data_IF_826045562551
#
_entry.id   IF_826045562551
#
_cell.length_a   1.000
_cell.length_b   1.000
_cell.length_c   1.000
_cell.angle_alpha   90.00
_cell.angle_beta   90.00
_cell.angle_gamma   90.00
#
_symmetry.space_group_name_H-M   'P 1'
#
loop_
_entity.id
_entity.type
_entity.pdbx_description
1 polymer ?
#
# COMPACT_ATOMS: atom_id res chain seq x y z
N UNK A 1 -12.03 18.31 -13.53
CA UNK A 1 -10.44 17.50 -14.28
C UNK A 1 -9.88 17.02 -12.95
N UNK A 2 -9.69 15.77 -12.70
CA UNK A 2 -9.52 14.83 -11.68
C UNK A 2 -8.10 14.95 -11.53
N UNK A 3 -7.19 15.63 -11.28
CA UNK A 3 -5.41 15.62 -11.41
C UNK A 3 -4.86 15.07 -10.14
N UNK A 4 -4.12 13.71 -9.95
CA UNK A 4 -3.27 13.24 -9.67
C UNK A 4 -2.95 13.67 -8.38
N UNK A 5 -3.15 13.67 -7.12
CA UNK A 5 -2.22 14.53 -5.98
C UNK A 5 -1.14 13.57 -5.85
N UNK A 6 0.21 14.49 -5.53
CA UNK A 6 0.79 14.05 -5.00
C UNK A 6 1.07 13.84 -3.45
N UNK A 7 1.16 12.53 -2.29
CA UNK A 7 1.28 12.23 -1.33
C UNK A 7 2.23 12.53 -0.51
N UNK A 8 3.18 12.03 -1.14
CA UNK A 8 4.78 11.60 -1.08
C UNK A 8 5.52 11.83 -1.74
N UNK A 9 6.91 11.85 -1.49
CA UNK A 9 8.32 12.15 -2.52
C UNK A 9 9.46 10.92 -2.11
N UNK A 10 9.18 9.93 -1.40
CA UNK A 10 9.89 9.09 -1.16
C UNK A 10 10.01 7.74 -0.41
N UNK A 11 9.20 6.60 -1.11
CA UNK A 11 8.87 6.64 -2.20
C UNK A 11 7.97 7.63 -3.30
N UNK A 12 7.82 8.27 -4.44
CA UNK A 12 6.88 9.02 -4.65
C UNK A 12 5.48 7.96 -4.61
N UNK A 13 3.96 8.95 -4.06
CA UNK A 13 3.24 8.48 -4.32
C UNK A 13 1.90 9.16 -4.46
N UNK A 14 0.95 8.76 -4.91
CA UNK A 14 0.09 9.70 -6.07
C UNK A 14 -1.36 8.79 -5.40
N UNK A 15 -2.31 10.00 -5.03
CA UNK A 15 -3.55 9.76 -5.20
C UNK A 15 -4.80 10.06 -5.90
N UNK A 16 -5.19 9.17 -6.62
CA UNK A 16 -6.73 9.49 -7.09
C UNK A 16 -7.48 8.99 -6.56
N UNK A 17 -8.73 10.17 -6.94
CA UNK A 17 -10.03 10.22 -6.44
C UNK A 17 -11.00 10.40 -7.65
N UNK A 18 -12.05 9.46 -7.72
CA UNK A 18 -12.63 9.34 -8.99
C UNK A 18 -14.56 9.18 -8.57
N UNK A 19 -14.97 10.68 -7.49
CA UNK A 19 -16.13 10.69 -7.61
C UNK A 19 -17.34 9.91 -8.23
N UNK A 20 -18.09 9.04 -7.70
CA UNK A 20 -19.93 8.79 -8.25
C UNK A 20 -21.26 9.03 -7.86
N UNK A 21 -20.95 9.90 -6.87
CA UNK A 21 -22.18 10.74 -6.02
C UNK A 21 -21.48 11.37 -5.34
N UNK A 22 -22.56 12.63 -5.39
CA UNK A 22 -22.37 13.77 -4.52
C UNK A 22 -24.12 14.27 -3.95
N UNK A 23 -23.72 14.27 -2.47
CA UNK A 23 -25.43 13.92 -1.69
C UNK A 23 -24.98 15.61 -0.69
N UNK A 24 -25.74 16.32 -0.69
CA UNK A 24 -25.93 17.26 0.78
C UNK A 24 -26.86 17.38 1.17
N UNK A 25 -26.62 17.65 2.37
CA UNK A 25 -27.60 17.77 3.60
C UNK A 25 -28.67 19.16 3.38
N UNK A 26 -29.42 19.16 4.51
CA UNK A 26 -30.25 20.41 4.18
C UNK A 26 -29.42 21.54 4.97
N UNK A 27 -29.60 22.62 4.91
CA UNK A 27 -28.93 23.89 5.26
C UNK A 27 -29.71 23.56 7.07
N UNK A 28 -28.61 23.64 8.10
CA UNK A 28 -28.99 23.98 9.19
C UNK A 28 -28.30 24.76 10.05
N UNK A 29 -28.72 26.05 10.99
CA UNK A 29 -27.59 27.00 11.71
C UNK A 29 -28.77 28.03 12.15
N UNK A 30 -27.97 29.18 12.56
CA UNK A 30 -28.26 30.31 13.24
C UNK A 30 -27.62 31.81 12.61
N UNK A 31 -27.89 32.89 13.86
CA UNK A 31 -27.41 33.90 13.30
C UNK A 31 -26.42 33.81 12.60
N UNK A 32 -24.88 32.78 13.45
CA UNK A 32 -23.77 33.41 13.08
C UNK A 32 -23.14 32.47 12.21
N UNK A 33 -23.89 31.14 11.93
CA UNK A 33 -23.29 30.40 11.11
C UNK A 33 -24.41 29.03 10.30
N UNK A 34 -24.16 28.44 9.38
CA UNK A 34 -24.57 27.97 8.63
C UNK A 34 -23.79 26.66 8.38
N UNK A 35 -24.06 25.29 8.64
CA UNK A 35 -23.87 23.91 8.44
C UNK A 35 -24.91 22.77 7.41
N UNK A 36 -24.17 22.26 6.53
CA UNK A 36 -24.44 21.13 5.57
C UNK A 36 -23.50 20.11 5.76
N UNK A 37 -23.73 19.21 5.91
CA UNK A 37 -23.08 17.76 5.35
C UNK A 37 -23.06 17.48 3.88
N UNK A 38 -21.57 17.50 3.27
CA UNK A 38 -21.55 16.82 1.87
C UNK A 38 -21.25 15.72 1.97
N UNK A 39 -21.90 14.86 1.05
CA UNK A 39 -21.10 13.36 1.05
C UNK A 39 -20.41 13.21 0.00
N UNK A 40 -19.64 12.99 -0.50
CA UNK A 40 -18.97 12.14 -1.36
C UNK A 40 -18.68 10.83 -1.39
N UNK A 41 -19.06 9.90 -2.54
CA UNK A 41 -19.51 8.40 -2.86
C UNK A 41 -18.01 8.42 -4.07
N UNK A 42 -17.47 7.37 -3.92
CA UNK A 42 -16.09 7.07 -5.04
C UNK A 42 -15.12 6.36 -4.88
N UNK A 43 -14.33 6.31 -5.60
CA UNK A 43 -13.22 5.23 -5.47
C UNK A 43 -11.61 6.05 -5.43
N UNK A 44 -10.83 5.88 -4.00
CA UNK A 44 -9.46 6.38 -4.12
C UNK A 44 -8.90 5.07 -4.71
N UNK A 45 -7.63 5.80 -4.95
CA UNK A 45 -6.73 5.41 -5.72
C UNK A 45 -5.34 5.75 -5.32
N UNK A 46 -4.59 4.74 -4.69
CA UNK A 46 -2.78 5.26 -4.50
C UNK A 46 -1.82 4.28 -5.36
N UNK A 47 -0.81 5.04 -5.88
CA UNK A 47 -0.25 4.59 -6.48
C UNK A 47 1.34 4.79 -6.15
N UNK A 48 2.10 3.85 -6.42
CA UNK A 48 3.43 4.21 -6.12
C UNK A 48 4.23 4.07 -7.74
N UNK A 49 5.31 5.35 -6.92
CA UNK A 49 6.11 5.56 -8.33
C UNK A 49 5.65 6.43 -9.32
N UNK A 50 5.64 6.09 -10.55
CA UNK A 50 4.83 7.03 -11.74
C UNK A 50 3.49 7.59 -11.34
N UNK A 51 3.26 8.85 -11.69
CA UNK A 51 2.02 9.68 -11.88
C UNK A 51 1.29 8.79 -12.73
N UNK A 52 0.27 8.50 -12.31
CA UNK A 52 -0.69 8.34 -13.18
C UNK A 52 -1.47 8.71 -13.80
N UNK A 53 -1.50 8.21 -15.20
CA UNK A 53 -2.67 9.29 -16.41
C UNK A 53 -4.35 10.04 -15.27
N UNK A 54 -4.34 10.87 -15.82
CA UNK A 54 -5.97 11.26 -15.45
C UNK A 54 -7.03 11.17 -16.58
N UNK A 55 -7.92 10.79 -15.64
CA UNK A 55 -9.38 10.07 -15.42
C UNK A 55 -9.94 11.49 -16.46
N UNK A 56 -10.34 11.47 -17.23
CA UNK A 56 -11.30 12.15 -17.22
C UNK A 56 -12.71 11.90 -17.31
N UNK A 57 -13.57 12.62 -16.26
CA UNK A 57 -14.92 11.72 -15.97
C UNK A 57 -16.01 13.49 -15.47
N UNK A 58 -16.89 13.44 -15.65
CA UNK A 58 -17.62 14.26 -15.96
C UNK A 58 -17.81 14.19 -13.84
N UNK A 59 -17.93 15.73 -13.15
CA UNK A 59 -18.33 15.58 -11.42
C UNK A 59 -20.06 14.64 -11.70
N UNK A 60 -20.24 14.02 -11.10
CA UNK A 60 -21.92 13.84 -10.64
C UNK A 60 -22.47 15.22 -10.26
N UNK A 61 -24.08 14.82 -10.68
CA UNK A 61 -24.75 16.01 -10.07
C UNK A 61 -25.04 16.13 -8.55
N UNK A 62 -24.93 17.04 -7.56
CA UNK A 62 -25.66 16.85 -6.65
C UNK A 62 -26.88 16.86 -5.86
N UNK A 63 -27.11 15.65 -5.12
CA UNK A 63 -27.96 15.04 -4.65
C UNK A 63 -28.64 15.63 -2.87
N UNK A 64 -29.83 16.04 -3.27
CA UNK A 64 -30.52 15.64 -1.65
C UNK A 64 -30.42 14.55 -0.86
N UNK A 65 -30.34 14.60 0.86
CA UNK A 65 -30.15 14.10 1.23
C UNK A 65 -30.43 14.42 2.67
N UNK A 66 -31.77 13.68 3.45
CA UNK A 66 -32.08 13.70 4.72
C UNK A 66 -30.61 13.88 6.01
N UNK A 67 -29.88 13.18 5.88
CA UNK A 67 -28.82 12.70 7.04
C UNK A 67 -27.57 12.41 6.00
N UNK A 68 -26.25 13.06 6.92
CA UNK A 68 -25.04 12.29 6.78
C UNK A 68 -24.19 12.23 7.84
N UNK A 69 -23.27 11.23 8.08
CA UNK A 69 -22.32 11.35 9.30
C UNK A 69 -20.76 12.24 8.76
N UNK A 70 -20.31 13.15 9.53
CA UNK A 70 -19.29 13.90 9.77
C UNK A 70 -17.98 12.65 9.46
N UNK A 71 -18.31 11.51 9.75
CA UNK A 71 -16.84 10.56 9.62
C UNK A 71 -16.43 10.25 8.03
N UNK A 72 -16.01 9.82 7.79
CA UNK A 72 -15.51 9.18 6.55
C UNK A 72 -15.23 7.81 6.59
N UNK A 73 -15.25 6.94 5.75
CA UNK A 73 -15.08 5.92 5.37
C UNK A 73 -14.25 5.76 4.10
N UNK A 74 -12.99 4.90 4.07
CA UNK A 74 -12.10 4.93 2.91
C UNK A 74 -11.41 3.70 2.60
N UNK A 75 -11.54 3.06 1.49
CA UNK A 75 -10.52 2.01 1.33
C UNK A 75 -10.14 2.53 0.03
N UNK A 76 -8.45 2.78 0.13
CA UNK A 76 -7.52 3.34 -0.55
C UNK A 76 -7.14 1.55 -1.54
N UNK A 77 -6.94 1.55 -2.75
CA UNK A 77 -6.67 0.79 -3.45
C UNK A 77 -5.29 1.03 -3.76
N UNK A 78 -3.96 0.44 -3.06
CA UNK A 78 -2.51 0.71 -3.51
C UNK A 78 -2.13 0.33 -4.75
N UNK A 79 -1.31 0.55 -5.24
CA UNK A 79 -0.60 -0.23 -6.97
C UNK A 79 0.57 0.19 -7.06
N UNK A 80 0.76 -1.08 -6.96
CA UNK A 80 2.48 -0.96 -7.06
C UNK A 80 2.86 -2.14 -8.14
N UNK A 81 3.85 -1.50 -9.13
CA UNK A 81 4.62 -2.55 -10.18
C UNK A 81 5.15 -3.50 -9.30
N UNK A 82 5.29 -4.55 -10.28
CA UNK A 82 6.49 -5.62 -9.94
C UNK A 82 7.83 -5.15 -10.19
N UNK A 83 7.78 -4.18 -10.79
CA UNK A 83 9.46 -3.50 -10.81
C UNK A 83 9.59 -2.79 -9.40
N UNK A 84 8.09 -2.29 -9.01
CA UNK A 84 9.02 -1.41 -7.90
C UNK A 84 9.48 -2.08 -6.67
N UNK A 85 8.03 -3.69 -6.49
CA UNK A 85 8.32 -3.92 -5.54
C UNK A 85 9.52 -4.74 -5.84
N UNK A 86 10.40 -5.14 -6.65
CA UNK A 86 11.35 -5.77 -6.68
C UNK A 86 12.73 -5.36 -5.99
N UNK A 87 12.41 -3.71 -6.19
CA UNK A 87 13.58 -3.04 -6.18
C UNK A 87 13.49 -2.16 -4.80
N UNK A 88 12.20 -2.38 -4.24
CA UNK A 88 12.34 -2.30 -2.60
C UNK A 88 12.99 -3.44 -1.79
N UNK A 89 12.22 -4.43 -2.45
CA UNK A 89 12.75 -5.99 -1.94
C UNK A 89 14.32 -6.23 -2.05
N UNK A 90 14.70 -6.17 -3.08
CA UNK A 90 16.59 -5.45 -2.99
C UNK A 90 17.52 -4.76 -2.44
N UNK A 91 16.47 -3.25 -2.00
CA UNK A 91 17.17 -2.13 -1.18
C UNK A 91 17.08 -3.03 0.03
N UNK A 92 15.82 -3.73 0.47
CA UNK A 92 16.00 -4.30 1.78
C UNK A 92 16.87 -5.70 2.42
N UNK A 93 16.78 -6.32 1.64
CA UNK A 93 18.04 -7.38 1.22
C UNK A 93 18.92 -8.00 0.66
N UNK A 94 19.53 -7.23 -0.35
CA UNK A 94 20.58 -7.25 -0.92
C UNK A 94 21.74 -7.09 0.14
N UNK A 95 22.57 -8.38 0.10
CA UNK A 95 23.88 -7.94 1.00
C UNK A 95 23.57 -9.20 2.13
N UNK A 96 22.69 -9.44 2.22
CA UNK A 96 22.27 -10.31 2.93
C UNK A 96 22.54 -11.28 3.22
N UNK A 97 22.90 -12.44 4.45
CA UNK A 97 23.94 -13.73 4.20
C UNK A 97 23.13 -14.57 4.43
N UNK A 98 22.76 -15.46 4.53
CA UNK A 98 22.12 -16.97 4.77
C UNK A 98 23.18 -18.22 5.10
N UNK A 99 22.76 -18.64 5.95
CA UNK A 99 24.23 -19.80 6.69
C UNK A 99 23.49 -21.23 6.79
N UNK A 100 23.78 -22.10 6.48
CA UNK A 100 23.16 -23.95 7.17
C UNK A 100 22.85 -23.84 8.43
N UNK A 101 22.67 -24.94 8.79
CA UNK A 101 22.67 -24.62 10.60
C UNK A 101 23.79 -25.10 11.48
N UNK A 102 25.17 -25.60 10.59
CA UNK A 102 26.69 -25.89 10.83
C UNK A 102 27.02 -24.29 10.54
N UNK A 103 26.66 -23.87 9.51
CA UNK A 103 27.58 -22.87 9.55
C UNK A 103 28.79 -22.88 8.29
N UNK A 104 28.65 -23.99 7.87
CA UNK A 104 29.86 -24.16 6.46
C UNK A 104 29.06 -23.89 5.66
N UNK A 105 28.23 -23.31 5.19
CA UNK A 105 27.47 -23.19 3.92
C UNK A 105 27.05 -21.68 3.78
N UNK A 106 26.94 -20.84 2.76
CA UNK A 106 26.81 -19.74 2.90
C UNK A 106 26.17 -19.15 1.58
N UNK A 107 24.95 -18.64 1.70
CA UNK A 107 24.61 -17.70 0.46
C UNK A 107 24.03 -16.11 0.75
N UNK A 108 24.63 -15.67 -0.48
CA UNK A 108 24.41 -13.85 -0.55
C UNK A 108 23.09 -13.96 -1.31
N UNK A 109 22.52 -12.81 -0.75
CA UNK A 109 21.30 -11.79 -2.02
C UNK A 109 22.13 -11.47 -2.95
N UNK A 110 22.27 -11.12 -4.02
CA UNK A 110 22.42 -10.09 -5.08
C UNK A 110 21.30 -9.04 -5.62
N UNK A 111 20.24 -9.72 -5.63
CA UNK A 111 19.33 -8.87 -6.18
C UNK A 111 18.23 -9.67 -6.26
N UNK A 112 16.81 -8.95 -6.12
CA UNK A 112 15.38 -9.88 -6.49
C UNK A 112 14.57 -9.38 -7.24
N UNK A 113 14.02 -10.19 -8.26
CA UNK A 113 13.03 -9.73 -8.93
C UNK A 113 11.37 -10.22 -8.65
N UNK A 114 10.31 -9.99 -8.80
CA UNK A 114 9.04 -10.18 -8.59
C UNK A 114 8.26 -9.77 -9.57
N UNK A 115 7.17 -11.14 -9.89
CA UNK A 115 6.85 -11.56 -10.80
C UNK A 115 5.25 -12.06 -10.15
N UNK A 116 4.00 -11.84 -11.25
CA UNK A 116 2.90 -12.32 -10.71
C UNK A 116 2.62 -13.98 -11.83
N UNK A 117 2.05 -14.48 -10.98
CA UNK A 117 1.70 -16.02 -11.30
C UNK A 117 -0.05 -16.36 -10.85
N UNK A 118 -0.78 -16.19 -11.37
CA UNK A 118 -2.07 -16.47 -11.06
C UNK A 118 -2.51 -15.12 -9.55
N UNK A 119 -2.64 -16.10 -8.75
CA UNK A 119 -2.83 -15.78 -7.71
C UNK A 119 -2.08 -15.65 -6.02
N UNK A 120 -0.60 -15.89 -7.29
CA UNK A 120 0.48 -15.82 -6.16
C UNK A 120 1.50 -15.09 -6.74
N UNK A 121 2.22 -14.35 -6.04
CA UNK A 121 3.77 -13.92 -6.01
C UNK A 121 5.14 -14.59 -6.25
N UNK A 122 5.72 -14.39 -6.93
CA UNK A 122 7.35 -15.42 -7.31
C UNK A 122 7.88 -14.18 -7.04
N UNK A 123 8.84 -14.65 -6.05
CA UNK A 123 9.63 -14.04 -5.59
C UNK A 123 11.20 -14.44 -6.11
N UNK A 124 11.99 -14.15 -7.17
CA UNK A 124 12.97 -14.74 -7.82
C UNK A 124 14.10 -13.97 -7.38
N UNK A 125 15.09 -14.95 -6.10
CA UNK A 125 16.20 -14.19 -5.67
C UNK A 125 17.84 -14.70 -6.52
N UNK A 126 18.53 -13.75 -7.26
CA UNK A 126 19.97 -13.93 -7.64
C UNK A 126 20.41 -14.29 -6.37
N UNK A 127 21.57 -15.33 -5.81
CA UNK A 127 21.98 -16.00 -5.04
C UNK A 127 23.73 -16.29 -5.67
N UNK A 128 24.73 -15.91 -4.50
CA UNK A 128 26.01 -16.07 -4.77
C UNK A 128 26.32 -16.74 -3.78
N UNK A 129 27.46 -17.42 -3.56
CA UNK A 129 28.35 -17.91 -2.40
C UNK A 129 28.58 -19.24 -2.87
N UNK A 130 28.14 -20.09 -1.52
CA UNK A 130 28.13 -21.94 -1.78
C UNK A 130 27.19 -22.33 -3.38
N UNK A 131 25.96 -21.40 -3.55
CA UNK A 131 25.83 -21.61 -4.61
C UNK A 131 25.44 -20.14 -5.29
N UNK A 132 25.50 -20.71 -6.84
CA UNK A 132 25.46 -19.56 -7.38
C UNK A 132 24.40 -19.60 -8.63
N UNK A 133 23.33 -18.78 -8.65
CA UNK A 133 21.96 -19.04 -9.27
C UNK A 133 20.85 -17.75 -8.62
N UNK A 134 19.48 -18.77 -9.35
CA UNK A 134 18.31 -18.24 -8.57
C UNK A 134 17.83 -19.49 -7.88
N UNK A 135 16.85 -18.44 -6.39
CA UNK A 135 16.10 -19.01 -5.66
C UNK A 135 14.80 -18.41 -5.88
N UNK A 136 13.51 -19.25 -6.18
CA UNK A 136 12.56 -18.95 -6.58
C UNK A 136 11.57 -19.37 -5.30
N UNK A 137 10.91 -18.44 -4.78
CA UNK A 137 9.93 -18.99 -3.72
C UNK A 137 8.54 -18.47 -4.33
N UNK A 138 7.57 -18.56 -4.14
CA UNK A 138 6.00 -19.02 -4.80
C UNK A 138 4.97 -19.01 -3.84
N UNK A 139 3.95 -18.34 -3.30
CA UNK A 139 2.75 -18.16 -2.16
C UNK A 139 2.31 -17.05 -2.77
N UNK A 140 0.75 -17.14 -2.06
CA UNK A 140 0.20 -16.14 -2.30
C UNK A 140 0.12 -15.07 -0.95
N UNK A 141 0.71 -13.59 -0.81
CA UNK A 141 0.92 -12.20 -0.20
C UNK A 141 -0.68 -12.59 0.19
N UNK A 142 -0.17 -12.10 1.81
CA UNK A 142 -1.14 -12.14 2.62
C UNK A 142 -1.14 -11.58 3.71
N UNK A 143 -2.02 -10.60 4.12
CA UNK A 143 -1.98 -9.31 5.42
C UNK A 143 -2.62 -10.63 6.66
N UNK A 144 -1.98 -10.19 7.55
CA UNK A 144 -2.42 -11.24 9.43
C UNK A 144 -2.44 -10.00 10.04
N UNK A 145 -4.03 -9.76 10.04
CA UNK A 145 -4.35 -8.30 10.88
C UNK A 145 -4.14 -8.50 12.25
N UNK A 146 -3.97 -9.53 12.79
CA UNK A 146 -3.47 -9.78 14.67
C UNK A 146 -2.34 -9.50 14.82
N UNK A 147 -1.17 -9.86 13.62
CA UNK A 147 0.39 -9.38 13.79
C UNK A 147 0.76 -8.69 13.07
N UNK A 148 -0.33 -7.65 12.33
CA UNK A 148 0.36 -6.65 11.51
C UNK A 148 1.18 -6.58 10.53
N UNK A 149 1.25 -8.08 9.74
CA UNK A 149 2.57 -8.74 9.40
C UNK A 149 1.90 -9.09 7.61
N UNK A 150 2.56 -8.73 6.78
CA UNK A 150 2.60 -9.19 5.47
C UNK A 150 3.44 -10.20 5.40
N UNK A 151 3.13 -11.23 4.96
CA UNK A 151 3.80 -12.52 4.39
C UNK A 151 3.27 -13.58 2.89
N UNK A 152 4.20 -14.74 2.55
CA UNK A 152 3.92 -15.83 1.84
C UNK A 152 3.00 -16.75 2.40
N UNK A 153 2.03 -16.81 1.99
CA UNK A 153 1.06 -18.29 2.40
C UNK A 153 0.96 -19.60 1.51
N UNK A 154 0.81 -20.54 1.64
CA UNK A 154 1.35 -21.33 0.68
C UNK A 154 2.96 -21.77 0.20
N UNK A 155 4.23 -21.21 1.14
CA UNK A 155 4.82 -21.05 -0.02
C UNK A 155 5.67 -22.46 -0.73
N UNK A 156 5.76 -22.18 -1.65
CA UNK A 156 6.73 -23.23 -2.44
C UNK A 156 8.01 -22.59 -2.90
N UNK A 157 8.93 -23.57 -3.20
CA UNK A 157 9.96 -23.14 -4.32
C UNK A 157 10.84 -24.05 -4.61
N UNK A 158 11.64 -23.91 -5.46
CA UNK A 158 12.91 -24.05 -6.90
C UNK A 158 13.99 -23.17 -6.78
N UNK A 159 14.97 -24.36 -7.03
CA UNK A 159 16.33 -23.35 -7.11
C UNK A 159 16.72 -24.19 -8.38
N UNK A 160 17.27 -23.06 -9.68
CA UNK A 160 18.07 -22.90 -10.66
C UNK A 160 19.30 -22.28 -10.49
N UNK A 161 20.14 -23.58 -10.69
CA UNK A 161 21.70 -23.45 -10.35
C UNK A 161 21.99 -23.92 -11.83
N UNK A 162 23.74 -23.06 -12.37
CA UNK A 162 24.14 -23.24 -13.57
C UNK A 162 24.94 -24.62 -13.39
N UNK A 163 25.41 -25.07 -12.36
CA UNK A 163 26.03 -26.31 -12.05
C UNK A 163 24.69 -27.30 -11.64
N UNK A 164 24.74 -28.32 -12.82
CA UNK A 164 23.83 -29.43 -13.00
C UNK A 164 24.15 -30.25 -11.88
N UNK A 165 25.36 -30.21 -11.31
CA UNK A 165 25.74 -31.20 -10.61
C UNK A 165 25.42 -31.03 -8.98
N UNK A 166 24.62 -29.89 -8.83
CA UNK A 166 23.74 -30.25 -7.37
C UNK A 166 22.89 -30.78 -7.32
N UNK A 167 22.71 -31.75 -7.51
CA UNK A 167 21.67 -32.40 -7.00
C UNK A 167 21.56 -32.40 -5.20
N UNK A 168 22.40 -31.48 -4.66
CA UNK A 168 23.24 -31.09 -3.33
C UNK A 168 21.97 -30.33 -2.73
N UNK A 169 21.03 -29.50 -3.64
CA UNK A 169 20.00 -28.54 -3.29
C UNK A 169 19.00 -29.10 -2.01
N UNK A 170 19.07 -30.30 -1.58
CA UNK A 170 18.56 -30.94 -0.71
C UNK A 170 18.82 -30.35 1.23
N UNK A 171 20.24 -29.34 1.61
CA UNK A 171 20.34 -29.08 2.51
C UNK A 171 19.51 -27.95 2.54
N UNK A 172 19.45 -27.22 1.35
CA UNK A 172 18.63 -25.76 1.12
C UNK A 172 17.13 -26.23 1.36
N UNK A 173 16.68 -27.26 1.05
CA UNK A 173 15.18 -27.83 0.93
C UNK A 173 15.06 -28.32 2.33
N UNK A 174 15.97 -28.71 2.83
CA UNK A 174 15.54 -29.41 4.38
C UNK A 174 16.10 -29.04 5.75
N UNK A 175 16.74 -27.35 5.21
CA UNK A 175 17.14 -26.75 6.43
C UNK A 175 16.45 -25.47 6.89
N UNK A 176 16.75 -25.15 8.05
CA UNK A 176 16.75 -23.43 8.66
C UNK A 176 16.96 -22.54 7.65
N UNK A 177 17.17 -22.53 6.65
CA UNK A 177 17.59 -21.86 5.50
C UNK A 177 16.51 -21.19 4.76
N UNK A 178 15.26 -22.47 4.52
CA UNK A 178 14.03 -22.35 3.82
C UNK A 178 12.93 -21.56 4.96
N UNK A 179 13.35 -22.12 6.22
CA UNK A 179 12.31 -21.38 7.32
C UNK A 179 12.96 -19.62 7.54
N UNK A 180 14.57 -19.57 7.42
CA UNK A 180 15.00 -17.83 7.68
C UNK A 180 14.32 -17.11 6.85
N UNK A 181 14.46 -17.73 5.00
CA UNK A 181 13.90 -17.08 3.44
C UNK A 181 12.32 -17.01 3.69
N UNK A 182 11.91 -17.69 4.53
CA UNK A 182 10.01 -17.38 4.93
C UNK A 182 10.15 -16.09 6.13
N UNK A 183 10.62 -16.73 7.40
CA UNK A 183 11.09 -15.35 8.11
C UNK A 183 11.44 -13.77 7.48
N UNK A 184 12.47 -14.03 6.42
CA UNK A 184 12.83 -12.67 5.99
C UNK A 184 11.80 -11.80 4.98
N UNK A 185 10.95 -13.07 4.98
CA UNK A 185 9.86 -12.63 3.70
C UNK A 185 8.70 -11.83 4.54
N UNK A 186 8.77 -12.28 5.94
CA UNK A 186 7.70 -11.58 6.90
C UNK A 186 8.03 -10.34 7.27
N UNK A 187 7.14 -9.19 6.75
CA UNK A 187 7.31 -7.91 7.11
C UNK A 187 6.16 -7.23 7.85
N UNK A 188 6.75 -6.82 8.68
CA UNK A 188 5.30 -5.96 9.73
C UNK A 188 5.54 -4.57 9.36
N UNK A 189 4.16 -4.59 8.85
CA UNK A 189 3.70 -3.09 8.73
C UNK A 189 3.28 -2.06 9.83
N UNK A 190 3.61 -2.53 10.93
CA UNK A 190 2.75 -1.75 12.36
C UNK A 190 3.69 -0.39 11.71
N UNK A 191 4.64 -0.58 12.41
CA UNK A 191 5.30 0.63 12.52
C UNK A 191 5.25 1.76 11.62
N UNK A 192 5.20 1.32 10.00
CA UNK A 192 5.15 1.83 8.80
C UNK A 192 4.01 2.48 8.72
N UNK A 193 2.39 2.06 9.65
CA UNK A 193 1.25 2.36 9.41
C UNK A 193 0.82 3.35 10.46
N UNK A 194 1.99 2.89 11.62
CA UNK A 194 1.47 3.79 12.42
C UNK A 194 2.45 5.19 12.12
N UNK A 195 3.39 5.51 11.44
CA UNK A 195 4.27 6.51 10.96
C UNK A 195 2.93 7.06 9.77
N UNK A 196 2.70 6.59 8.98
CA UNK A 196 1.89 7.25 7.79
C UNK A 196 0.88 7.93 8.46
N UNK A 197 -0.05 7.54 9.36
CA UNK A 197 -1.05 7.72 10.22
C UNK A 197 -0.67 8.80 10.78
N UNK A 198 0.61 9.10 11.43
CA UNK A 198 0.95 10.42 12.39
C UNK A 198 1.13 11.23 11.52
N UNK A 199 1.71 10.81 10.27
CA UNK A 199 2.45 11.87 9.25
C UNK A 199 0.94 12.87 8.66
N UNK A 200 -0.22 11.72 8.02
CA UNK A 200 -1.38 12.43 7.10
C UNK A 200 -1.90 13.27 8.43
N UNK A 201 -2.22 12.50 9.40
CA UNK A 201 -2.80 13.30 10.49
C UNK A 201 -2.35 14.84 10.75
N UNK A 202 -1.30 15.05 10.90
CA UNK A 202 -0.08 16.25 10.83
C UNK A 202 -0.73 16.98 9.82
N UNK A 203 -0.71 16.45 8.92
CA UNK A 203 -0.94 17.62 7.17
C UNK A 203 -2.35 17.70 7.03
N UNK A 204 -3.16 17.02 7.22
CA UNK A 204 -4.73 16.92 7.57
C UNK A 204 -5.44 17.88 8.78
N UNK A 205 -4.63 18.03 9.51
CA UNK A 205 -5.43 18.74 10.92
C UNK A 205 -5.75 19.79 10.88
N UNK A 206 -5.55 20.59 9.70
CA UNK A 206 -5.33 22.07 9.43
C UNK A 206 -4.87 22.29 8.31
N UNK A 207 -5.87 22.20 7.03
CA UNK A 207 -5.50 22.28 5.68
C UNK A 207 -6.16 23.70 4.92
N UNK A 208 -5.54 24.54 4.80
CA UNK A 208 -6.43 25.78 4.34
C UNK A 208 -5.97 25.30 2.92
N UNK A 209 -7.73 25.33 2.46
CA UNK A 209 -7.73 25.47 0.83
C UNK A 209 -7.53 26.54 0.04
N UNK A 210 -7.85 27.83 1.05
CA UNK A 210 -8.05 29.26 0.12
C UNK A 210 -8.04 29.72 1.92
N UNK A 211 -7.79 30.85 1.58
CA UNK A 211 -7.38 32.17 2.60
C UNK A 211 -9.18 32.21 3.39
N UNK A 212 -10.12 31.45 2.83
CA UNK A 212 -11.35 31.36 3.89
C UNK A 212 -11.89 29.98 3.82
N UNK A 213 -11.26 29.08 3.13
CA UNK A 213 -11.58 28.02 3.72
C UNK A 213 -10.57 26.94 3.86
N UNK A 214 -10.94 26.27 4.97
CA UNK A 214 -9.90 25.25 5.79
C UNK A 214 -11.03 24.28 6.37
N UNK A 215 -10.02 23.24 6.24
CA UNK A 215 -10.27 21.69 6.21
C UNK A 215 -9.63 21.45 7.57
N UNK A 216 -10.29 20.36 8.36
CA UNK A 216 -9.59 20.06 9.74
C UNK A 216 -10.36 18.54 9.39
N UNK A 217 -9.68 17.77 9.84
CA UNK A 217 -9.30 16.28 9.35
C UNK A 217 -8.23 15.38 10.30
N UNK A 218 -9.19 13.95 10.62
CA UNK A 218 -7.97 13.15 11.55
C UNK A 218 -8.44 11.65 11.09
N UNK A 219 -7.20 10.53 10.74
CA UNK A 219 -7.81 9.45 10.27
C UNK A 219 -7.36 8.83 12.18
N UNK A 220 -8.92 8.33 12.23
CA UNK A 220 -8.53 7.46 13.38
C UNK A 220 -8.13 5.86 13.46
N UNK A 221 -8.72 5.25 12.19
CA UNK A 221 -7.69 4.17 11.86
C UNK A 221 -7.26 3.97 10.46
N UNK A 222 -6.00 3.25 10.51
CA UNK A 222 -5.62 3.24 9.21
C UNK A 222 -4.46 1.23 9.40
N UNK A 223 -5.12 0.66 8.34
CA UNK A 223 -4.40 -0.91 8.74
C UNK A 223 -4.85 -1.35 7.15
N UNK A 224 -3.83 -2.25 6.62
CA UNK A 224 -4.42 -3.04 5.51
C UNK A 224 -5.21 -4.12 5.96
N UNK A 225 -6.34 -4.53 4.64
CA UNK A 225 -7.19 -5.13 4.58
C UNK A 225 -7.09 -6.38 4.17
N UNK A 226 -6.78 -6.16 2.40
CA UNK A 226 -6.17 -7.56 1.53
C UNK A 226 -5.21 -6.76 0.89
N UNK A 227 -4.40 -7.98 0.42
CA UNK A 227 -3.37 -7.86 -0.63
C UNK A 227 -3.82 -9.26 -1.60
N UNK A 228 -3.36 -8.63 -3.27
CA UNK A 228 -3.71 -9.34 -4.50
C UNK A 228 -2.94 -9.09 -5.39
N UNK A 229 -2.80 -10.35 -6.11
CA UNK A 229 -2.00 -9.98 -7.46
C UNK A 229 -3.03 -9.86 -8.77
N UNK A 230 -2.20 -9.49 -9.44
CA UNK A 230 -3.05 -8.53 -10.74
C UNK A 230 -1.98 -9.59 -12.12
N UNK A 231 -2.35 -9.49 -12.88
CA UNK A 231 -1.46 -9.78 -14.26
C UNK A 231 0.00 -8.51 -13.83
N UNK A 232 -0.28 -7.04 -14.11
CA UNK A 232 0.54 -6.32 -14.10
C UNK A 232 1.21 -5.62 -12.68
N UNK A 233 0.62 -5.97 -11.38
CA UNK A 233 1.01 -5.30 -10.46
C UNK A 233 0.44 -6.25 -9.04
N UNK A 234 0.89 -5.64 -8.13
CA UNK A 234 0.68 -6.24 -6.33
C UNK A 234 -0.50 -4.86 -6.04
N UNK A 235 -1.67 -5.54 -5.64
CA UNK A 235 -2.68 -4.39 -5.18
C UNK A 235 -2.74 -4.53 -3.68
N UNK A 236 -2.69 -3.34 -3.10
CA UNK A 236 -3.09 -3.73 -1.82
C UNK A 236 -4.49 -2.79 -1.36
N UNK A 237 -5.66 -3.40 -0.76
CA UNK A 237 -6.27 -2.78 -0.23
C UNK A 237 -6.03 -1.85 1.20
N UNK A 238 -6.03 -0.61 1.28
CA UNK A 238 -6.00 0.14 2.65
C UNK A 238 -7.12 0.66 2.86
N UNK A 239 -7.89 0.37 4.94
CA UNK A 239 -8.67 0.64 5.29
C UNK A 239 -8.54 1.94 6.13
N UNK A 240 -9.39 3.35 6.13
CA UNK A 240 -9.07 4.00 7.11
C UNK A 240 -10.38 4.82 7.14
N UNK A 241 -10.39 5.02 8.17
CA UNK A 241 -11.93 5.58 9.01
C UNK A 241 -11.06 6.81 9.69
N UNK A 242 -12.16 8.00 9.58
CA UNK A 242 -12.15 9.28 10.53
C UNK A 242 -12.96 10.36 10.70
N UNK A 243 -12.48 11.57 10.82
CA UNK A 243 -13.45 12.51 10.37
C UNK A 243 -13.10 14.15 9.96
N UNK A 244 -13.90 14.62 8.71
CA UNK A 244 -14.10 15.78 8.38
C UNK A 244 -14.40 16.60 8.85
N UNK A 245 -14.10 18.40 8.86
CA UNK A 245 -15.08 19.39 8.82
C UNK A 245 -14.26 20.45 8.19
N UNK A 246 -15.29 20.75 7.24
CA UNK A 246 -14.66 22.57 6.46
C UNK A 246 -15.39 23.35 7.20
N UNK A 247 -14.55 24.68 7.04
CA UNK A 247 -14.87 25.70 7.61
C UNK A 247 -14.73 26.40 5.96
N UNK A 248 -15.79 27.23 6.50
CA UNK A 248 -15.70 28.74 5.51
C UNK A 248 -16.01 30.12 6.02
N UNK A 249 -14.77 30.91 5.87
CA UNK A 249 -14.81 32.16 6.59
C UNK A 249 -15.51 33.24 5.36
N UNK A 250 -16.52 34.18 5.71
CA UNK A 250 -16.77 35.46 4.69
C UNK A 250 -17.10 35.12 3.47
N UNK A 251 -18.11 34.74 3.14
CA UNK A 251 -18.95 34.78 2.02
C UNK A 251 -18.96 35.85 1.64
N UNK A 252 -18.26 36.62 0.39
CA UNK A 252 -19.03 37.44 0.14
C UNK A 252 -19.62 37.49 -1.08
N UNK A 253 -21.25 37.32 -1.13
CA UNK A 253 -21.76 36.96 -1.63
C UNK A 253 -22.58 38.22 -2.43
N UNK A 254 -21.86 38.43 -3.60
CA UNK A 254 -22.13 39.10 -4.46
C UNK A 254 -23.41 39.20 -5.26
#
# INVERSE_FOLDING_TARGET
MHQPIQLYNNPTAWLRISPSGIFVTPLTGDKDYARATIRIDGVAETFIGSKPAVKLTNLPNASYINTASGNFVISLVNDMTYEEAGKLATQHLAGQTFSSSNGKKKIHIDSIYIYGGGENLIVKTKVSGNINGFIYLKGKPTYDSISQTIYLKNLDYSIETKNAMIKTGNWILKSTLTKRMQEALRYSVAADMAEIKKQVNAYISTYNVTKSVSIKASIAELHPKEIFVTKESIKAVIFATGTMNMSIKGLDIY
#
